data_IF_243478318722
#
_entry.id   IF_243478318722
#
_cell.length_a   1.000
_cell.length_b   1.000
_cell.length_c   1.000
_cell.angle_alpha   90.00
_cell.angle_beta   90.00
_cell.angle_gamma   90.00
#
_symmetry.space_group_name_H-M   'P 1'
#
loop_
_entity.id
_entity.type
_entity.pdbx_description
1 polymer ?
#
# COMPACT_ATOMS: atom_id res chain seq x y z
N UNK A 1 -11.70 -20.64 11.27
CA UNK A 1 -12.55 -18.83 11.51
C UNK A 1 -11.84 -18.04 11.14
N UNK A 2 -10.76 -18.28 10.32
CA UNK A 2 -9.99 -17.47 9.51
C UNK A 2 -9.92 -17.85 8.15
N UNK A 3 -10.26 -18.72 7.53
CA UNK A 3 -10.28 -19.56 6.37
C UNK A 3 -11.77 -18.29 5.44
N UNK A 4 -12.63 -18.43 6.39
CA UNK A 4 -14.22 -17.70 5.77
C UNK A 4 -13.72 -16.56 5.55
N UNK A 5 -12.71 -15.50 6.68
CA UNK A 5 -12.37 -14.21 6.71
C UNK A 5 -11.88 -14.23 5.31
N UNK A 6 -10.50 -14.82 5.20
CA UNK A 6 -9.82 -14.71 3.95
C UNK A 6 -10.49 -14.57 2.62
N UNK A 7 -11.27 -15.87 2.94
CA UNK A 7 -11.89 -16.27 1.15
C UNK A 7 -13.05 -14.72 1.13
N UNK A 8 -13.43 -14.46 2.34
CA UNK A 8 -14.48 -12.83 2.11
C UNK A 8 -13.69 -11.97 1.55
N UNK A 9 -13.02 -11.82 2.45
CA UNK A 9 -11.61 -10.75 2.30
C UNK A 9 -11.00 -10.12 0.28
N UNK A 10 -10.69 -11.79 0.04
CA UNK A 10 -10.28 -11.75 -1.34
C UNK A 10 -11.19 -11.65 -2.35
N UNK A 11 -12.33 -12.01 -1.88
CA UNK A 11 -13.53 -11.99 -3.10
C UNK A 11 -14.17 -10.66 -2.75
N UNK A 12 -14.08 -10.06 -1.65
CA UNK A 12 -14.57 -8.90 -1.47
C UNK A 12 -13.86 -7.34 -2.17
N UNK A 13 -12.21 -7.67 -1.76
CA UNK A 13 -11.22 -6.80 -2.55
C UNK A 13 -11.45 -7.23 -4.47
N UNK A 14 -11.75 -8.36 -4.87
CA UNK A 14 -12.16 -8.00 -5.97
C UNK A 14 -12.92 -7.77 -6.82
N UNK A 15 -13.69 -8.02 -6.46
CA UNK A 15 -15.55 -7.09 -6.55
C UNK A 15 -15.31 -5.88 -6.65
N UNK A 16 -15.01 -5.36 -5.15
CA UNK A 16 -15.18 -3.52 -4.36
C UNK A 16 -14.18 -2.78 -6.02
N UNK A 17 -13.08 -3.14 -6.63
CA UNK A 17 -12.08 -3.17 -7.50
C UNK A 17 -12.24 -3.37 -9.03
N UNK A 18 -13.65 -4.00 -9.37
CA UNK A 18 -13.81 -4.42 -10.90
C UNK A 18 -14.73 -3.26 -11.44
N UNK A 19 -14.80 -3.02 -12.49
CA UNK A 19 -15.90 -2.22 -13.34
C UNK A 19 -17.23 -2.97 -12.65
N UNK A 20 -17.59 -3.99 -13.07
CA UNK A 20 -18.57 -5.01 -12.72
C UNK A 20 -19.26 -4.33 -11.55
N UNK A 21 -18.38 -4.39 -9.90
CA UNK A 21 -19.14 -3.49 -8.75
C UNK A 21 -19.50 -2.13 -9.24
N UNK A 22 -18.45 -1.22 -9.73
CA UNK A 22 -19.29 0.00 -9.98
C UNK A 22 -20.44 0.16 -10.69
N UNK A 23 -20.59 -0.61 -11.54
CA UNK A 23 -22.26 -1.00 -12.32
C UNK A 23 -23.13 -1.74 -11.49
N UNK A 24 -23.50 -3.00 -10.53
CA UNK A 24 -23.84 -3.09 -9.95
C UNK A 24 -24.18 -1.66 -8.61
N UNK A 25 -23.46 -1.50 -7.86
CA UNK A 25 -23.51 -0.17 -7.14
C UNK A 25 -24.56 0.64 -7.81
N UNK A 26 -24.18 1.36 -8.86
CA UNK A 26 -25.25 1.96 -9.78
C UNK A 26 -26.57 1.62 -9.81
N UNK A 27 -26.97 0.61 -10.28
CA UNK A 27 -28.25 -0.35 -10.86
C UNK A 27 -28.62 -0.54 -9.05
N UNK A 28 -28.02 -0.88 -7.83
CA UNK A 28 -28.58 -1.07 -6.32
C UNK A 28 -29.48 0.74 -6.45
N UNK A 29 -28.12 1.59 -6.72
CA UNK A 29 -28.61 3.30 -6.27
C UNK A 29 -29.63 3.39 -6.79
N UNK A 30 -29.99 3.35 -8.38
CA UNK A 30 -31.44 3.08 -9.15
C UNK A 30 -32.50 2.54 -8.28
N UNK A 31 -32.55 1.19 -8.44
CA UNK A 31 -33.22 0.99 -7.97
C UNK A 31 -33.75 1.45 -6.73
N UNK A 32 -32.96 1.78 -5.64
CA UNK A 32 -33.76 2.84 -4.57
C UNK A 32 -34.40 3.71 -5.12
N UNK A 33 -33.73 4.85 -5.89
CA UNK A 33 -34.50 5.74 -6.58
C UNK A 33 -35.68 5.82 -6.93
N UNK A 34 -36.22 4.71 -7.27
CA UNK A 34 -37.54 4.13 -8.38
C UNK A 34 -38.53 3.90 -7.14
N UNK A 35 -37.77 2.61 -6.14
CA UNK A 35 -38.91 2.62 -4.99
C UNK A 35 -39.20 3.26 -4.10
N UNK A 36 -38.62 4.52 -3.65
CA UNK A 36 -38.68 5.45 -3.13
C UNK A 36 -39.87 6.34 -3.16
N UNK A 37 -40.85 6.74 -4.18
CA UNK A 37 -41.69 6.89 -5.01
C UNK A 37 -43.25 5.86 -4.20
N UNK A 38 -43.12 4.72 -4.07
CA UNK A 38 -43.82 3.63 -3.97
C UNK A 38 -43.86 3.54 -2.67
N UNK A 39 -42.89 4.10 -1.17
CA UNK A 39 -42.69 4.41 -0.27
C UNK A 39 -43.03 5.44 0.51
N UNK A 40 -43.17 6.45 -0.47
CA UNK A 40 -43.58 7.99 -0.01
C UNK A 40 -42.64 8.63 0.45
N UNK A 41 -41.61 8.06 0.07
CA UNK A 41 -39.73 8.58 0.96
C UNK A 41 -40.41 8.59 2.69
N UNK A 42 -40.76 7.44 3.04
CA UNK A 42 -41.05 7.48 4.32
C UNK A 42 -39.71 7.54 4.93
N UNK A 43 -39.83 8.20 6.63
CA UNK A 43 -38.74 7.99 7.61
C UNK A 43 -38.25 6.93 7.88
N UNK A 44 -39.03 5.66 7.75
CA UNK A 44 -38.17 4.12 7.54
C UNK A 44 -37.26 3.68 6.65
N UNK A 45 -38.06 4.22 5.18
CA UNK A 45 -37.42 4.09 3.80
C UNK A 45 -35.91 4.79 4.19
N UNK A 46 -35.77 6.28 4.25
CA UNK A 46 -34.42 6.78 4.32
C UNK A 46 -33.65 6.49 5.60
N UNK A 47 -34.26 6.35 6.77
CA UNK A 47 -33.89 5.10 7.55
C UNK A 47 -32.49 3.92 7.39
N UNK A 48 -33.48 2.90 6.79
CA UNK A 48 -32.69 2.02 6.16
C UNK A 48 -31.39 2.49 5.30
N UNK A 49 -31.70 2.99 4.54
CA UNK A 49 -30.43 3.54 3.70
C UNK A 49 -29.65 3.98 4.51
N UNK A 50 -30.05 4.89 5.23
CA UNK A 50 -28.80 5.49 5.49
C UNK A 50 -27.88 4.83 6.79
N UNK A 51 -28.76 4.47 7.33
CA UNK A 51 -27.88 3.22 8.18
C UNK A 51 -27.11 2.50 7.82
N UNK A 52 -27.63 1.82 6.47
CA UNK A 52 -26.60 0.69 5.51
C UNK A 52 -25.32 1.67 4.87
N UNK A 53 -25.96 2.41 4.41
CA UNK A 53 -24.76 3.55 3.78
C UNK A 53 -23.22 4.18 5.23
N UNK A 54 -24.55 4.22 6.06
CA UNK A 54 -22.93 4.22 7.04
C UNK A 54 -22.19 3.41 8.16
N UNK A 55 -23.01 2.54 7.88
CA UNK A 55 -21.86 0.81 8.19
C UNK A 55 -21.14 0.77 6.75
N UNK A 56 -21.55 0.58 5.58
CA UNK A 56 -20.51 0.73 4.68
C UNK A 56 -19.29 1.45 4.97
N UNK A 57 -19.97 2.87 4.95
CA UNK A 57 -18.66 3.86 4.84
C UNK A 57 -17.54 3.61 5.94
N UNK A 58 -18.20 3.50 7.11
CA UNK A 58 -17.42 3.06 8.68
C UNK A 58 -16.12 1.51 8.28
N UNK A 59 -16.53 0.54 7.48
CA UNK A 59 -15.96 -0.29 6.53
C UNK A 59 -15.11 -0.02 6.14
N UNK A 60 -15.49 0.79 4.98
CA UNK A 60 -14.24 1.31 3.86
C UNK A 60 -13.60 2.68 4.35
N UNK A 61 -13.95 3.57 5.13
CA UNK A 61 -12.62 3.96 6.24
C UNK A 61 -11.65 3.39 6.99
N UNK A 62 -12.50 2.02 7.70
CA UNK A 62 -11.67 1.24 8.68
C UNK A 62 -10.36 0.46 7.45
N UNK A 63 -11.00 0.24 6.51
CA UNK A 63 -9.96 -0.17 5.14
C UNK A 63 -9.20 0.16 4.71
N UNK A 64 -9.26 1.57 4.67
CA UNK A 64 -8.66 2.69 3.93
C UNK A 64 -7.28 2.99 5.06
N UNK A 65 -7.83 3.14 6.19
CA UNK A 65 -7.05 2.67 7.45
C UNK A 65 -5.77 1.68 7.89
N UNK A 66 -6.20 0.52 7.71
CA UNK A 66 -5.60 -0.34 7.80
C UNK A 66 -4.74 -0.65 6.40
N UNK A 67 -4.88 -0.18 5.22
CA UNK A 67 -3.99 0.31 4.10
C UNK A 67 -3.09 1.44 4.28
N UNK A 68 -3.33 2.45 4.79
CA UNK A 68 -2.65 3.67 4.79
C UNK A 68 -1.72 3.36 6.29
N UNK A 69 -1.87 2.30 7.36
CA UNK A 69 -0.99 2.80 8.00
C UNK A 69 0.24 1.27 7.99
N UNK A 70 -0.55 0.10 6.88
CA UNK A 70 0.65 -0.53 6.29
C UNK A 70 1.92 0.16 5.40
N UNK A 71 1.29 1.21 4.30
CA UNK A 71 2.06 1.90 3.22
C UNK A 71 2.69 2.76 4.04
N UNK A 72 2.41 3.12 5.32
CA UNK A 72 2.85 4.67 5.53
C UNK A 72 4.71 3.85 6.38
N UNK A 73 4.55 2.33 7.44
CA UNK A 73 5.32 1.58 8.00
C UNK A 73 6.54 1.18 6.39
N UNK A 74 6.12 0.90 5.60
CA UNK A 74 6.53 0.87 4.08
C UNK A 74 7.77 1.95 3.58
N UNK A 75 7.23 3.35 3.83
CA UNK A 75 7.51 4.13 3.48
C UNK A 75 8.49 4.97 4.59
N UNK A 76 8.51 4.68 5.73
CA UNK A 76 9.21 4.64 6.83
C UNK A 76 10.57 4.06 6.70
N UNK A 77 10.60 2.50 6.41
CA UNK A 77 11.86 1.66 5.92
C UNK A 77 12.53 1.95 4.63
N UNK A 78 11.83 1.97 3.90
CA UNK A 78 12.63 3.24 2.58
C UNK A 78 13.21 3.98 3.10
N UNK A 79 12.88 4.85 3.82
CA UNK A 79 13.39 6.11 4.05
C UNK A 79 15.04 6.10 4.86
N UNK A 80 14.78 4.80 5.72
CA UNK A 80 15.62 4.43 6.96
C UNK A 80 16.75 3.93 5.64
N UNK A 81 16.33 3.29 5.26
CA UNK A 81 17.73 2.56 4.20
C UNK A 81 17.96 3.81 3.30
N UNK A 82 17.44 4.61 2.60
CA UNK A 82 18.17 5.69 2.09
C UNK A 82 18.38 6.37 2.65
N UNK A 83 18.52 7.04 4.36
CA UNK A 83 19.44 7.66 5.48
C UNK A 83 20.73 6.70 5.12
N UNK A 84 20.37 5.34 5.31
CA UNK A 84 21.82 4.32 5.74
C UNK A 84 22.60 4.42 4.60
N UNK A 85 22.61 4.28 3.42
CA UNK A 85 22.90 4.36 2.29
C UNK A 85 24.00 5.77 1.94
N UNK A 86 23.37 6.83 2.47
CA UNK A 86 24.15 8.01 2.63
C UNK A 86 25.00 7.65 3.27
N UNK A 87 24.39 7.32 4.60
CA UNK A 87 25.61 7.22 5.90
C UNK A 87 26.73 6.64 5.64
N UNK A 88 26.62 5.24 4.46
CA UNK A 88 27.00 4.39 4.34
C UNK A 88 28.60 5.17 3.44
N UNK A 89 27.50 5.53 2.46
CA UNK A 89 28.66 6.70 1.27
C UNK A 89 29.58 7.66 2.30
N UNK A 90 28.83 8.57 2.80
CA UNK A 90 29.44 8.93 3.90
C UNK A 90 30.74 8.58 4.51
N UNK A 91 30.35 7.48 5.03
CA UNK A 91 31.88 7.06 6.09
C UNK A 91 32.28 6.16 4.80
N UNK A 92 31.98 5.18 4.11
CA UNK A 92 33.02 4.91 2.74
C UNK A 92 33.89 6.01 2.34
N UNK A 93 33.58 7.71 2.31
CA UNK A 93 34.39 8.26 1.90
C UNK A 93 35.62 8.87 2.81
N UNK A 94 34.94 8.87 4.14
CA UNK A 94 36.06 9.47 5.08
C UNK A 94 37.13 8.31 5.73
N UNK A 95 36.54 6.68 5.29
CA UNK A 95 37.65 5.62 5.91
C UNK A 95 38.43 5.60 4.23
N UNK A 96 38.21 5.93 2.88
CA UNK A 96 39.14 6.37 2.07
C UNK A 96 39.97 7.27 2.27
N UNK A 97 39.59 8.28 2.69
CA UNK A 97 40.46 9.89 3.24
C UNK A 97 41.46 9.07 4.58
N UNK A 98 41.74 8.14 5.29
CA UNK A 98 42.36 7.33 6.33
C UNK A 98 42.95 6.24 6.21
N UNK A 99 42.77 6.05 4.48
CA UNK A 99 44.20 4.98 4.00
C UNK A 99 45.32 5.36 3.45
N UNK A 100 46.28 4.43 4.27
CA UNK A 100 47.46 5.45 3.83
C UNK A 100 47.81 4.83 1.99
N UNK A 101 48.77 5.71 1.04
CA UNK A 101 48.40 5.84 -0.01
C UNK A 101 49.47 3.97 -0.51
N UNK A 102 49.75 3.16 0.68
CA UNK A 102 50.07 1.90 0.38
C UNK A 102 48.88 0.92 0.41
N UNK A 103 47.85 1.14 1.06
CA UNK A 103 46.61 0.14 1.13
C UNK A 103 45.27 0.72 0.22
N UNK A 104 45.66 2.16 -0.48
CA UNK A 104 44.93 2.39 -1.71
C UNK A 104 45.48 1.77 -3.32
N UNK A 105 47.17 1.95 -2.93
CA UNK A 105 47.60 1.05 -4.12
C UNK A 105 47.43 -0.66 -4.03
N UNK A 106 47.29 -1.01 -2.95
CA UNK A 106 46.58 -2.21 -2.73
C UNK A 106 45.39 -2.95 -2.89
N UNK A 107 44.49 -1.87 -2.93
CA UNK A 107 43.23 -2.11 -3.39
C UNK A 107 43.10 -1.67 -4.65
N UNK A 108 43.54 -0.88 -5.54
CA UNK A 108 43.52 -0.58 -6.70
C UNK A 108 44.43 -2.06 -7.72
N UNK A 109 45.44 -3.01 -7.03
CA UNK A 109 45.49 -3.55 -7.90
C UNK A 109 44.90 -4.73 -7.38
N UNK A 110 44.37 -5.31 -5.63
CA UNK A 110 43.09 -6.19 -6.47
C UNK A 110 41.98 -5.91 -7.20
N UNK A 111 41.18 -5.17 -7.85
CA UNK A 111 40.43 -4.69 -8.47
C UNK A 111 40.61 -5.00 -10.14
N UNK A 112 42.32 -4.48 -10.20
CA UNK A 112 42.48 -4.76 -11.36
C UNK A 112 42.84 -6.68 -12.03
N UNK A 113 43.43 -7.26 -10.75
CA UNK A 113 42.98 -8.70 -10.59
C UNK A 113 41.52 -9.23 -10.81
N UNK A 114 40.93 -8.77 -9.79
CA UNK A 114 39.37 -8.68 -10.47
C UNK A 114 38.68 -8.69 -11.99
N UNK A 115 38.86 -7.56 -12.39
CA UNK A 115 38.76 -7.19 -13.79
C UNK A 115 39.50 -8.22 -14.77
N UNK A 116 40.26 -8.86 -14.23
CA UNK A 116 40.97 -9.71 -15.65
C UNK A 116 40.41 -11.14 -15.61
N UNK A 117 39.61 -11.33 -14.01
CA UNK A 117 39.46 -12.50 -13.83
C UNK A 117 37.86 -12.94 -14.70
N UNK A 118 37.37 -11.97 -15.22
CA UNK A 118 35.98 -11.75 -15.72
C UNK A 118 36.09 -11.77 -17.01
N UNK A 119 37.06 -12.47 -17.91
CA UNK A 119 36.76 -12.05 -19.33
C UNK A 119 36.89 -13.63 -20.13
#
# INVERSE_FOLDING_TARGET
>A
MTELFHHFTKLSAKIVGSAGAFIFSIIVILVWVITGPIFHFSNTWQLIISTITNIVAFVVVFLIQNTQNRDTESINIKLDELIRVHKMAHQSIIDLDKLSDEQINALEKHYIELSKHKK
#
